data_IF_462328427557
#
_entry.id   IF_462328427557
#
_cell.length_a   1.000
_cell.length_b   1.000
_cell.length_c   1.000
_cell.angle_alpha   90.00
_cell.angle_beta   90.00
_cell.angle_gamma   90.00
#
_symmetry.space_group_name_H-M   'P 1'
#
loop_
_entity.id
_entity.type
_entity.pdbx_description
1 polymer ?
#
# COMPACT_ATOMS: atom_id res chain seq x y z
N UNK A 1 66.78 46.46 31.84
CA UNK A 1 65.43 47.28 31.63
C UNK A 1 64.73 47.72 30.75
N UNK A 2 63.91 46.19 30.66
CA UNK A 2 62.44 46.42 30.89
C UNK A 2 61.50 47.29 29.58
N UNK A 3 61.47 46.15 28.72
CA UNK A 3 60.18 46.16 27.56
C UNK A 3 59.52 47.75 26.97
N UNK A 4 59.27 47.30 25.88
CA UNK A 4 57.73 47.90 25.37
C UNK A 4 58.26 49.30 24.22
N UNK A 5 58.65 48.90 22.75
CA UNK A 5 56.53 48.61 21.93
C UNK A 5 57.13 48.95 20.86
N UNK A 6 56.32 47.37 20.39
CA UNK A 6 56.27 47.09 19.00
C UNK A 6 54.91 48.32 18.33
N UNK A 7 55.17 48.55 17.02
CA UNK A 7 53.87 48.59 16.16
C UNK A 7 54.14 48.60 14.08
N UNK A 8 53.94 47.87 13.50
CA UNK A 8 53.20 48.06 12.39
C UNK A 8 54.55 48.82 11.44
N UNK A 9 54.77 47.64 10.58
CA UNK A 9 54.65 47.59 8.91
C UNK A 9 54.09 46.59 8.39
N UNK A 10 52.90 46.80 7.84
CA UNK A 10 52.37 45.83 7.29
C UNK A 10 52.80 45.37 5.84
N UNK A 11 52.52 43.70 6.09
CA UNK A 11 53.39 43.26 4.60
C UNK A 11 51.89 42.50 4.35
N UNK A 12 51.11 43.50 3.40
CA UNK A 12 49.44 43.16 3.01
C UNK A 12 49.81 42.01 1.52
N UNK A 13 49.91 40.61 2.17
CA UNK A 13 49.94 40.03 1.25
C UNK A 13 49.14 40.03 -0.04
N UNK A 14 49.02 40.72 -1.21
CA UNK A 14 48.02 40.60 -2.39
C UNK A 14 47.80 39.03 -2.84
N UNK A 15 46.73 38.14 -1.89
CA UNK A 15 45.96 37.08 -2.27
C UNK A 15 45.03 37.80 -3.66
N UNK A 16 45.35 37.50 -5.07
CA UNK A 16 44.59 37.48 -6.18
C UNK A 16 43.90 36.39 -6.31
N UNK A 17 43.02 36.31 -5.50
CA UNK A 17 41.82 35.34 -5.71
C UNK A 17 41.48 35.43 -6.51
N UNK A 18 41.35 34.63 -7.69
CA UNK A 18 41.33 34.04 -8.91
C UNK A 18 39.16 33.88 -8.72
N UNK A 19 38.67 35.01 -8.54
CA UNK A 19 37.17 34.72 -8.35
C UNK A 19 36.61 34.12 -10.13
N UNK A 20 37.31 32.45 -10.02
CA UNK A 20 35.92 31.93 -11.43
C UNK A 20 34.90 32.54 -11.43
N UNK A 21 34.48 33.68 -11.89
CA UNK A 21 33.15 33.49 -12.20
C UNK A 21 32.46 32.71 -13.49
N UNK A 22 32.43 31.31 -12.40
CA UNK A 22 31.76 30.71 -12.92
C UNK A 22 30.19 30.85 -13.47
N UNK A 23 30.55 31.07 -14.91
CA UNK A 23 29.34 31.69 -15.95
C UNK A 23 28.03 30.58 -15.32
N UNK A 24 26.98 31.13 -14.90
CA UNK A 24 26.03 30.05 -14.36
C UNK A 24 25.65 29.84 -15.28
N UNK A 25 25.94 28.96 -16.35
CA UNK A 25 25.25 28.71 -17.44
C UNK A 25 23.40 28.47 -17.25
N UNK A 26 22.55 29.21 -17.17
CA UNK A 26 21.23 28.66 -16.74
C UNK A 26 20.98 27.79 -17.60
N UNK A 27 20.63 26.58 -17.08
CA UNK A 27 19.86 25.82 -18.13
C UNK A 27 19.16 25.85 -19.10
N UNK A 28 19.19 25.44 -19.86
CA UNK A 28 18.49 25.96 -21.35
C UNK A 28 16.80 25.13 -21.46
N UNK A 29 16.86 24.14 -21.17
CA UNK A 29 15.81 23.18 -20.55
C UNK A 29 15.97 22.76 -18.83
N UNK A 30 14.86 22.03 -18.58
CA UNK A 30 14.57 21.81 -17.38
C UNK A 30 13.20 20.78 -16.94
N UNK A 31 13.57 19.92 -16.05
CA UNK A 31 12.51 19.47 -15.30
C UNK A 31 11.18 20.65 -14.07
N UNK A 32 10.35 20.64 -14.23
CA UNK A 32 9.99 21.68 -12.93
C UNK A 32 8.91 21.14 -12.20
N UNK A 33 8.04 20.22 -13.16
CA UNK A 33 7.20 19.48 -12.12
C UNK A 33 6.79 18.48 -12.67
N UNK A 34 6.82 16.92 -11.68
CA UNK A 34 6.59 15.55 -11.91
C UNK A 34 5.70 14.75 -11.17
N UNK A 35 4.74 13.75 -11.48
CA UNK A 35 3.87 12.70 -10.85
C UNK A 35 3.99 11.53 -11.74
N UNK A 36 3.77 10.30 -10.54
CA UNK A 36 3.81 9.21 -10.75
C UNK A 36 2.32 8.81 -10.62
N UNK A 37 2.24 7.49 -11.99
CA UNK A 37 1.06 7.05 -12.31
C UNK A 37 0.92 5.79 -11.24
N UNK A 38 -0.16 5.71 -10.55
CA UNK A 38 -0.46 4.32 -9.97
C UNK A 38 -1.95 3.85 -10.06
N UNK A 39 -2.24 2.89 -10.34
CA UNK A 39 -3.55 1.97 -10.34
C UNK A 39 -3.90 1.17 -9.11
N UNK A 40 -4.79 1.24 -7.99
CA UNK A 40 -4.59 0.50 -7.13
C UNK A 40 -5.97 -0.27 -6.86
N UNK A 41 -5.75 -1.63 -6.56
CA UNK A 41 -6.65 -2.21 -6.70
C UNK A 41 -7.95 -2.33 -7.78
N UNK A 42 -7.66 -1.72 -9.21
CA UNK A 42 -8.17 -1.98 -10.32
C UNK A 42 -9.55 -0.49 -10.52
N UNK A 43 -8.55 0.57 -9.46
CA UNK A 43 -9.41 1.36 -9.56
C UNK A 43 -9.02 2.37 -11.03
N UNK A 44 -9.33 3.81 -10.41
CA UNK A 44 -8.98 4.55 -11.57
C UNK A 44 -7.26 4.99 -11.54
N UNK A 45 -6.93 5.08 -12.86
CA UNK A 45 -5.50 6.06 -13.04
C UNK A 45 -5.55 6.87 -11.95
N UNK A 46 -4.30 7.06 -11.06
CA UNK A 46 -4.36 8.29 -10.32
C UNK A 46 -2.75 8.82 -10.32
N UNK A 47 -2.58 10.05 -10.71
CA UNK A 47 -1.71 10.79 -10.57
C UNK A 47 -1.29 11.48 -9.33
N UNK A 48 0.00 10.78 -8.76
CA UNK A 48 0.38 11.22 -7.80
C UNK A 48 2.07 12.20 -7.67
N UNK A 49 1.61 13.78 -7.28
CA UNK A 49 2.54 14.58 -7.80
C UNK A 49 3.95 14.21 -7.10
N UNK A 50 4.98 14.19 -6.90
CA UNK A 50 6.04 14.20 -6.60
C UNK A 50 6.69 15.53 -6.69
N UNK A 51 6.65 16.22 -7.59
CA UNK A 51 7.61 18.04 -6.97
C UNK A 51 6.17 18.90 -7.59
N UNK A 52 6.51 19.94 -7.39
CA UNK A 52 5.35 20.73 -8.08
C UNK A 52 3.46 20.91 -7.42
N UNK A 53 3.79 21.00 -6.29
CA UNK A 53 2.33 20.26 -5.37
C UNK A 53 1.72 21.51 -5.72
N UNK A 54 0.39 20.82 -5.88
CA UNK A 54 -1.30 21.62 -6.44
C UNK A 54 -0.99 22.43 -7.54
N UNK A 55 -0.37 21.66 -9.16
CA UNK A 55 -0.34 22.32 -10.08
C UNK A 55 -1.22 21.24 -11.27
N UNK A 56 -2.06 21.79 -11.68
CA UNK A 56 -3.45 21.21 -12.52
C UNK A 56 -3.16 20.95 -13.55
N UNK A 57 -1.99 21.64 -13.88
CA UNK A 57 -1.10 20.98 -15.02
C UNK A 57 -1.03 19.71 -15.12
N UNK A 58 -0.65 19.27 -13.89
CA UNK A 58 -0.24 17.32 -13.90
C UNK A 58 -1.20 16.76 -14.67
N UNK A 59 -2.29 17.13 -15.00
CA UNK A 59 -2.90 16.22 -15.38
C UNK A 59 -3.06 16.33 -16.94
N UNK A 60 -2.90 15.12 -17.21
CA UNK A 60 -3.05 15.15 -18.82
C UNK A 60 -4.19 15.46 -19.89
N UNK A 61 -4.03 15.27 -20.83
CA UNK A 61 -4.56 15.51 -22.01
C UNK A 61 -4.90 13.94 -22.43
N UNK A 62 -5.95 13.58 -23.11
CA UNK A 62 -6.08 12.36 -23.64
C UNK A 62 -4.70 12.21 -25.29
N UNK A 63 -4.54 11.34 -24.96
CA UNK A 63 -3.87 11.31 -26.31
C UNK A 63 -3.42 9.85 -26.27
N UNK A 64 -2.53 9.31 -27.63
CA UNK A 64 -2.29 7.60 -27.60
C UNK A 64 -1.69 7.03 -26.82
N UNK A 65 -1.21 7.59 -25.48
CA UNK A 65 -0.30 6.99 -24.54
C UNK A 65 -1.22 7.13 -23.22
N UNK A 66 -2.25 8.28 -23.25
CA UNK A 66 -3.13 8.52 -22.08
C UNK A 66 -4.35 8.51 -22.12
N UNK A 67 -4.79 7.48 -21.56
CA UNK A 67 -6.36 6.80 -20.89
C UNK A 67 -6.68 7.70 -19.65
N UNK A 68 -7.66 8.38 -20.41
CA UNK A 68 -8.69 9.13 -19.43
C UNK A 68 -9.57 8.31 -19.23
N UNK A 69 -10.16 8.68 -17.57
CA UNK A 69 -9.73 9.94 -16.41
C UNK A 69 -8.84 9.25 -16.08
N UNK A 70 -7.95 10.13 -15.88
CA UNK A 70 -6.69 10.48 -14.34
C UNK A 70 -6.78 11.35 -13.32
N UNK A 71 -7.27 10.68 -11.68
CA UNK A 71 -6.97 11.92 -11.13
C UNK A 71 -5.99 12.14 -10.70
N UNK A 72 -6.03 13.14 -10.29
CA UNK A 72 -4.85 13.95 -9.47
C UNK A 72 -4.66 13.98 -8.03
N UNK A 73 -3.89 13.46 -7.20
CA UNK A 73 -3.87 13.55 -5.75
C UNK A 73 -2.59 14.78 -5.97
N UNK A 74 -2.85 15.76 -5.07
CA UNK A 74 -1.67 16.85 -5.31
C UNK A 74 -1.36 16.98 -4.06
N UNK A 75 -1.68 16.50 -2.75
CA UNK A 75 -1.06 16.17 -1.62
C UNK A 75 0.34 16.14 -1.36
N UNK A 76 0.90 15.48 -2.71
CA UNK A 76 2.45 14.56 -3.07
C UNK A 76 2.39 13.42 -2.25
N UNK A 77 3.63 12.30 -3.49
CA UNK A 77 3.71 10.92 -3.38
C UNK A 77 4.44 10.68 -2.04
N UNK A 78 5.23 11.58 -2.15
CA UNK A 78 6.45 11.53 -0.94
C UNK A 78 6.15 11.94 0.38
N UNK A 79 6.86 10.35 1.11
CA UNK A 79 5.99 10.44 2.45
C UNK A 79 4.68 9.83 2.66
N UNK A 80 3.80 9.84 1.30
CA UNK A 80 2.64 8.87 1.66
C UNK A 80 2.28 7.10 1.62
N UNK A 81 1.61 7.05 2.54
CA UNK A 81 1.01 6.26 3.14
C UNK A 81 -0.03 5.53 2.06
N UNK A 82 0.60 4.19 0.91
CA UNK A 82 -0.85 3.81 -0.31
C UNK A 82 -1.63 2.61 0.81
N UNK A 83 -1.11 2.43 1.17
CA UNK A 83 -1.64 1.07 2.30
C UNK A 83 -1.48 0.05 2.66
N UNK A 84 -2.25 -0.84 2.70
CA UNK A 84 -2.21 -2.60 2.98
C UNK A 84 -2.50 -3.14 1.94
N UNK A 85 -1.71 -4.34 1.43
CA UNK A 85 -2.20 -5.03 0.04
C UNK A 85 -1.90 -6.70 0.89
N UNK A 86 -3.13 -7.15 0.17
CA UNK A 86 -2.89 -8.89 0.12
C UNK A 86 -1.87 -8.89 -1.23
N UNK A 87 -0.90 -9.56 -1.60
CA UNK A 87 -0.81 -10.14 -2.49
C UNK A 87 -1.51 -10.83 -3.44
N UNK A 88 -2.73 -11.71 -3.01
CA UNK A 88 -3.11 -13.07 -3.78
C UNK A 88 -4.59 -12.16 -4.24
N UNK A 89 -5.14 -11.31 -4.12
CA UNK A 89 -6.23 -10.28 -4.40
C UNK A 89 -6.03 -8.91 -4.36
N UNK A 90 -5.39 -8.07 -4.15
CA UNK A 90 -5.00 -6.90 -4.38
C UNK A 90 -4.32 -6.85 -5.54
N UNK A 91 -3.59 -5.95 -6.46
CA UNK A 91 -3.21 -4.65 -7.04
C UNK A 91 -2.66 -3.03 -6.74
N UNK A 92 -1.26 -3.33 -7.27
CA UNK A 92 -0.45 -1.69 -6.94
C UNK A 92 0.42 -1.99 -8.10
N UNK A 93 -0.46 -1.38 -9.30
CA UNK A 93 0.04 -0.70 -10.57
C UNK A 93 0.75 -0.01 -10.50
N UNK A 94 2.12 0.40 -11.44
CA UNK A 94 2.73 1.15 -11.92
C UNK A 94 2.68 1.48 -13.07
N UNK A 95 1.91 2.45 -13.24
CA UNK A 95 1.23 2.90 -14.98
C UNK A 95 1.40 3.81 -15.92
N UNK A 96 2.58 4.69 -15.23
CA UNK A 96 3.03 5.70 -15.76
C UNK A 96 3.44 7.20 -15.09
N UNK A 97 2.94 8.50 -15.40
CA UNK A 97 2.93 9.32 -15.00
C UNK A 97 2.92 10.40 -15.53
N UNK A 98 3.26 11.57 -14.92
CA UNK A 98 3.37 13.03 -15.67
C UNK A 98 4.14 13.61 -15.31
N UNK A 99 4.92 14.62 -16.85
CA UNK A 99 5.93 15.67 -16.53
C UNK A 99 5.84 16.85 -17.13
N UNK A 100 6.49 17.69 -16.34
CA UNK A 100 6.36 19.17 -16.58
C UNK A 100 7.80 19.68 -17.19
N UNK A 101 7.56 19.98 -18.10
CA UNK A 101 9.44 20.37 -18.79
C UNK A 101 9.22 21.98 -18.90
N UNK A 102 10.62 22.61 -19.27
CA UNK A 102 10.48 23.53 -19.86
C UNK A 102 11.50 23.99 -21.30
N UNK A 103 11.35 24.28 -22.15
CA UNK A 103 11.99 24.95 -23.31
C UNK A 103 12.76 26.33 -23.32
N UNK A 104 14.11 26.26 -23.31
CA UNK A 104 14.65 28.17 -23.29
C UNK A 104 15.92 27.70 -23.96
N UNK A 105 16.52 29.39 -24.56
CA UNK A 105 17.92 29.26 -25.08
C UNK A 105 17.85 28.22 -26.32
N UNK A 106 16.89 27.91 -27.47
CA UNK A 106 17.34 27.05 -28.35
C UNK A 106 17.39 25.38 -27.92
N UNK A 107 17.15 25.21 -26.73
CA UNK A 107 17.49 23.54 -25.95
C UNK A 107 15.84 23.19 -25.54
N UNK A 108 16.00 21.69 -26.40
CA UNK A 108 14.39 21.14 -26.29
C UNK A 108 14.53 19.68 -25.14
N UNK A 109 13.23 20.04 -24.81
CA UNK A 109 13.17 18.54 -24.08
C UNK A 109 12.61 17.34 -25.09
N UNK A 110 13.62 16.47 -25.30
CA UNK A 110 13.42 15.40 -26.18
C UNK A 110 12.58 13.94 -25.60
N UNK A 111 12.89 14.13 -24.69
CA UNK A 111 12.14 12.64 -24.02
C UNK A 111 12.13 12.75 -22.30
N UNK A 112 11.11 12.39 -21.19
CA UNK A 112 11.06 12.13 -19.91
C UNK A 112 10.38 10.74 -19.72
N UNK A 113 11.18 10.38 -18.71
CA UNK A 113 11.23 9.08 -17.80
C UNK A 113 10.82 9.15 -16.57
N UNK A 114 10.54 8.11 -15.91
CA UNK A 114 10.19 7.95 -14.93
C UNK A 114 10.95 6.26 -14.29
N UNK A 115 11.45 6.87 -13.51
CA UNK A 115 12.04 5.84 -12.88
C UNK A 115 11.62 5.33 -11.06
N UNK A 116 11.59 4.07 -10.98
CA UNK A 116 10.99 3.44 -9.64
C UNK A 116 11.71 2.06 -9.34
N UNK A 117 11.90 2.24 -8.18
CA UNK A 117 12.25 0.89 -7.22
C UNK A 117 11.44 0.79 -6.35
N UNK A 118 11.66 -0.31 -6.06
CA UNK A 118 10.87 -1.14 -4.68
C UNK A 118 12.14 -1.59 -4.01
N UNK A 119 12.09 -1.30 -2.32
CA UNK A 119 13.00 -1.48 -1.22
C UNK A 119 14.46 -1.03 -1.80
N UNK A 120 14.69 -0.09 -2.45
CA UNK A 120 16.34 0.60 -3.37
C UNK A 120 16.85 -0.54 -4.35
N UNK A 121 15.57 -1.97 -4.55
CA UNK A 121 16.38 -2.32 -5.60
C UNK A 121 16.58 -1.80 -7.08
N UNK A 122 16.89 -2.77 -7.70
CA UNK A 122 17.64 -1.97 -8.98
C UNK A 122 16.24 -1.22 -9.79
N UNK A 123 16.32 -0.17 -10.29
CA UNK A 123 15.57 1.15 -10.89
C UNK A 123 14.63 0.63 -12.47
N UNK A 124 13.42 0.41 -12.36
CA UNK A 124 12.66 0.10 -14.21
C UNK A 124 12.49 1.56 -14.28
N UNK A 125 12.31 1.66 -15.89
CA UNK A 125 11.98 2.68 -16.36
C UNK A 125 10.89 3.11 -17.12
N UNK A 126 10.02 4.00 -17.38
CA UNK A 126 8.90 3.71 -17.70
C UNK A 126 9.23 5.13 -18.76
N UNK A 127 9.41 5.25 -20.36
CA UNK A 127 9.31 6.17 -21.03
C UNK A 127 7.78 6.69 -20.73
N UNK A 128 7.72 8.14 -20.72
CA UNK A 128 6.75 9.19 -21.08
C UNK A 128 6.84 9.44 -22.39
N UNK A 129 5.40 9.32 -23.39
CA UNK A 129 5.18 9.87 -24.53
C UNK A 129 4.89 11.64 -24.44
N UNK A 130 5.23 12.32 -25.37
CA UNK A 130 4.84 13.48 -25.07
C UNK A 130 3.44 13.77 -25.63
N UNK A 131 3.04 14.82 -24.52
CA UNK A 131 1.52 15.33 -24.43
C UNK A 131 0.58 16.41 -24.84
N UNK A 132 1.35 17.53 -24.60
CA UNK A 132 1.30 18.93 -24.90
C UNK A 132 2.41 19.55 -25.33
N UNK A 133 2.34 20.47 -25.86
CA UNK A 133 2.92 21.69 -26.01
C UNK A 133 1.98 23.27 -25.38
N UNK A 134 3.24 24.23 -25.10
CA UNK A 134 2.99 25.49 -25.00
C UNK A 134 1.89 25.65 -23.21
N UNK A 135 2.11 23.63 -22.43
CA UNK A 135 0.96 23.79 -21.21
C UNK A 135 0.32 25.24 -20.65
N UNK A 136 0.95 26.16 -21.14
CA UNK A 136 0.90 27.64 -20.10
C UNK A 136 0.35 28.70 -21.04
N UNK A 137 -0.52 28.20 -21.68
CA UNK A 137 -1.59 29.59 -22.55
C UNK A 137 -0.64 30.52 -22.86
N UNK A 138 0.31 30.48 -23.36
CA UNK A 138 1.26 31.60 -23.57
C UNK A 138 2.98 31.96 -23.15
N UNK A 139 3.21 30.77 -22.16
CA UNK A 139 4.32 30.88 -21.97
C UNK A 139 5.12 30.44 -22.63
N UNK A 140 5.91 30.47 -23.84
CA UNK A 140 5.99 29.85 -24.92
C UNK A 140 7.16 28.69 -24.40
N UNK A 141 7.02 27.40 -24.34
CA UNK A 141 8.38 26.66 -24.29
C UNK A 141 7.69 25.46 -23.23
N UNK A 142 7.00 25.51 -22.36
CA UNK A 142 6.19 24.45 -21.40
C UNK A 142 5.56 23.59 -22.01
N UNK A 143 6.68 21.75 -22.22
CA UNK A 143 5.75 20.97 -22.67
C UNK A 143 5.64 19.82 -21.45
N UNK A 144 3.61 18.99 -21.60
CA UNK A 144 4.12 17.71 -21.18
C UNK A 144 3.85 17.04 -21.63
N UNK A 145 4.53 15.88 -20.42
CA UNK A 145 4.77 14.41 -20.96
C UNK A 145 4.06 13.47 -20.08
N UNK A 146 3.57 12.52 -20.71
CA UNK A 146 2.81 11.53 -19.70
C UNK A 146 2.17 10.39 -21.05
N UNK A 147 2.51 9.33 -19.38
CA UNK A 147 1.80 7.69 -19.86
C UNK A 147 0.74 6.93 -19.33
N UNK A 148 -0.30 6.53 -19.90
CA UNK A 148 -0.41 5.56 -18.25
C UNK A 148 -1.02 3.93 -19.04
N UNK A 149 0.20 3.48 -19.74
CA UNK A 149 0.78 2.17 -20.77
C UNK A 149 1.19 1.59 -19.96
N UNK A 150 1.59 1.20 -19.10
CA UNK A 150 2.25 0.61 -18.46
C UNK A 150 1.12 -0.02 -17.77
N UNK A 151 1.45 -1.12 -16.79
CA UNK A 151 0.44 -1.78 -15.82
C UNK A 151 1.92 -3.28 -15.29
N UNK A 152 2.46 -2.72 -14.37
CA UNK A 152 3.71 -3.18 -13.89
C UNK A 152 3.37 -3.35 -12.33
N UNK A 153 2.82 -4.66 -11.84
CA UNK A 153 2.51 -4.99 -10.44
C UNK A 153 3.50 -4.90 -9.69
N UNK A 154 3.81 -4.05 -8.66
CA UNK A 154 5.10 -3.84 -7.84
C UNK A 154 4.48 -5.09 -6.47
N UNK A 155 3.77 -5.61 -6.31
CA UNK A 155 3.28 -6.75 -5.16
C UNK A 155 4.02 -8.18 -5.59
N UNK A 156 4.62 -8.33 -7.00
CA UNK A 156 5.02 -9.29 -7.63
C UNK A 156 5.82 -9.44 -6.72
N UNK A 157 5.74 -10.97 -6.10
CA UNK A 157 7.43 -11.59 -5.36
C UNK A 157 7.70 -10.92 -3.99
N UNK A 158 7.04 -9.70 -3.60
CA UNK A 158 7.34 -9.42 -2.12
C UNK A 158 6.90 -9.84 -0.90
N UNK A 159 7.73 -10.02 -0.21
CA UNK A 159 7.57 -11.11 1.54
C UNK A 159 6.23 -10.29 1.84
N UNK A 160 6.18 -10.70 2.98
CA UNK A 160 5.16 -9.57 4.21
C UNK A 160 6.13 -8.70 4.97
N UNK A 161 5.61 -7.81 5.05
CA UNK A 161 6.03 -6.41 5.37
C UNK A 161 5.68 -5.24 5.18
N UNK A 162 6.33 -4.40 5.92
CA UNK A 162 6.80 -3.12 5.03
C UNK A 162 7.58 -2.33 3.76
N UNK A 163 7.15 -1.92 2.74
CA UNK A 163 7.67 -1.70 1.54
C UNK A 163 7.82 -0.39 1.64
N UNK A 164 8.87 0.37 0.52
CA UNK A 164 9.53 1.29 0.22
C UNK A 164 9.15 1.65 -1.56
N UNK A 165 8.08 2.61 -2.45
CA UNK A 165 8.57 2.33 -3.43
C UNK A 165 9.24 4.27 -3.68
N UNK A 166 10.57 3.74 -4.32
CA UNK A 166 10.88 5.26 -4.68
C UNK A 166 10.73 5.69 -6.04
N UNK A 167 10.72 7.06 -6.51
CA UNK A 167 10.48 7.44 -7.57
C UNK A 167 11.21 8.51 -8.32
N UNK A 168 11.83 8.57 -9.17
CA UNK A 168 12.67 10.16 -9.68
C UNK A 168 12.46 10.11 -11.11
N UNK A 169 12.63 11.60 -11.62
CA UNK A 169 11.91 11.52 -13.08
C UNK A 169 13.57 12.06 -13.85
N UNK A 170 13.61 11.85 -14.59
CA UNK A 170 14.90 12.49 -15.77
C UNK A 170 14.34 12.53 -17.04
N UNK A 171 15.26 13.56 -18.00
CA UNK A 171 14.46 13.57 -19.87
C UNK A 171 15.80 14.15 -19.88
N UNK A 172 15.83 13.85 -21.59
CA UNK A 172 17.32 14.21 -22.55
C UNK A 172 16.67 15.32 -23.27
N UNK A 173 18.06 16.35 -23.34
CA UNK A 173 18.09 17.72 -23.96
C UNK A 173 18.44 17.75 -25.09
N UNK A 174 18.65 18.29 -26.02
CA UNK A 174 19.07 18.45 -27.65
C UNK A 174 20.03 19.13 -27.43
N UNK A 175 20.40 19.52 -26.24
CA UNK A 175 21.96 19.43 -26.50
C UNK A 175 23.07 19.22 -25.68
N UNK A 176 22.34 17.89 -25.09
CA UNK A 176 23.37 16.12 -24.83
C UNK A 176 23.19 16.03 -23.32
N UNK A 177 22.28 16.98 -22.34
CA UNK A 177 22.47 17.12 -21.34
C UNK A 177 20.78 16.12 -20.60
N UNK A 178 21.21 15.38 -19.35
CA UNK A 178 20.36 14.64 -18.53
C UNK A 178 20.00 15.76 -17.61
N UNK A 179 18.51 16.55 -17.54
CA UNK A 179 17.88 17.10 -16.76
C UNK A 179 17.17 16.25 -15.51
N UNK A 180 16.82 16.39 -14.21
CA UNK A 180 16.69 15.39 -12.87
C UNK A 180 15.71 16.25 -12.41
N UNK A 181 14.52 15.19 -12.25
CA UNK A 181 14.18 15.71 -10.88
C UNK A 181 14.18 14.92 -9.78
N UNK A 182 14.65 14.47 -9.19
CA UNK A 182 14.94 13.48 -7.66
C UNK A 182 15.02 14.09 -6.52
N UNK A 183 14.53 14.89 -6.10
CA UNK A 183 14.36 15.81 -4.82
C UNK A 183 16.33 15.80 -4.37
N UNK A 184 16.65 16.53 -5.44
CA UNK A 184 18.46 16.37 -5.01
C UNK A 184 19.45 15.30 -5.01
N UNK A 185 18.67 14.21 -5.24
CA UNK A 185 19.42 12.90 -5.60
C UNK A 185 18.78 12.12 -4.18
N UNK A 186 17.89 12.16 -3.43
CA UNK A 186 17.23 11.28 -2.66
C UNK A 186 16.28 10.84 -3.21
N UNK A 187 15.17 11.18 -4.00
CA UNK A 187 13.94 10.60 -4.36
C UNK A 187 13.16 10.80 -3.91
N UNK A 188 11.81 10.22 -4.20
CA UNK A 188 10.43 10.67 -4.02
C UNK A 188 10.06 9.31 -3.10
N UNK A 189 9.47 9.28 -1.88
CA UNK A 189 9.54 7.80 -1.22
C UNK A 189 8.24 7.66 -1.33
N UNK A 190 6.83 6.61 -1.29
CA UNK A 190 5.94 6.40 -0.59
C UNK A 190 6.38 5.21 0.25
N UNK A 191 5.26 4.71 1.06
CA UNK A 191 5.53 3.27 2.08
C UNK A 191 4.29 2.71 1.47
N UNK A 192 4.24 1.33 1.57
CA UNK A 192 3.13 0.28 2.00
C UNK A 192 3.56 -1.31 2.31
N UNK A 193 2.46 -1.75 2.86
CA UNK A 193 2.50 -3.30 3.60
C UNK A 193 1.61 -3.90 3.02
N UNK A 194 2.71 -5.20 2.88
CA UNK A 194 2.19 -6.28 1.98
C UNK A 194 1.61 -7.49 3.25
N UNK A 195 0.69 -8.11 3.32
CA UNK A 195 -0.17 -8.51 4.52
C UNK A 195 -0.28 -10.44 3.99
N UNK A 196 -0.26 -10.87 4.62
CA UNK A 196 -0.41 -12.56 4.63
C UNK A 196 -2.50 -12.73 4.52
N UNK A 197 -2.46 -12.84 3.73
CA UNK A 197 -3.94 -13.59 3.68
C UNK A 197 -5.10 -13.17 4.61
N UNK A 198 -5.94 -12.40 5.20
CA UNK A 198 -6.78 -12.35 6.37
C UNK A 198 -7.81 -13.00 5.99
N UNK A 199 -8.20 -13.94 4.95
CA UNK A 199 -9.15 -15.16 4.83
C UNK A 199 -9.39 -16.68 5.58
N UNK A 200 -7.60 -16.62 5.23
CA UNK A 200 -6.68 -18.19 5.54
C UNK A 200 -7.23 -18.18 6.80
N UNK A 201 -7.53 -17.44 7.67
CA UNK A 201 -6.86 -17.48 9.22
C UNK A 201 -8.39 -17.74 9.57
N UNK A 202 -9.08 -16.63 9.52
CA UNK A 202 -10.52 -16.26 9.58
C UNK A 202 -11.35 -17.77 9.27
N UNK A 203 -11.13 -18.43 7.88
CA UNK A 203 -11.68 -19.78 7.06
C UNK A 203 -11.37 -20.62 7.79
N UNK A 204 -10.18 -20.73 8.31
CA UNK A 204 -9.50 -22.01 9.21
C UNK A 204 -10.23 -22.06 10.33
N UNK A 205 -10.31 -21.04 11.29
CA UNK A 205 -10.97 -20.65 12.36
C UNK A 205 -12.44 -20.98 12.24
N UNK A 206 -13.09 -20.48 11.38
CA UNK A 206 -14.53 -20.67 11.30
C UNK A 206 -14.69 -22.38 10.91
N UNK A 207 -14.01 -23.04 10.17
CA UNK A 207 -14.12 -23.96 9.74
C UNK A 207 -13.61 -25.24 11.39
N UNK A 208 -12.77 -24.64 11.64
CA UNK A 208 -12.40 -25.41 13.11
C UNK A 208 -13.56 -25.11 13.82
N UNK A 209 -14.19 -23.94 14.33
CA UNK A 209 -15.39 -23.90 14.65
C UNK A 209 -16.72 -24.66 14.37
N UNK A 210 -16.82 -24.84 13.22
CA UNK A 210 -18.01 -25.57 12.65
C UNK A 210 -18.27 -27.23 13.37
N UNK A 211 -16.10 -27.38 13.12
CA UNK A 211 -16.08 -28.97 13.50
C UNK A 211 -16.20 -29.23 14.96
N UNK A 212 -15.60 -28.38 15.55
CA UNK A 212 -15.75 -28.12 17.11
C UNK A 212 -17.26 -28.23 17.46
N UNK A 213 -18.23 -27.47 17.35
CA UNK A 213 -19.70 -27.42 17.29
C UNK A 213 -20.14 -29.00 16.93
N UNK A 214 -19.94 -29.07 15.82
CA UNK A 214 -20.82 -30.51 15.57
C UNK A 214 -20.29 -31.70 16.20
N UNK A 215 -18.57 -32.04 16.39
CA UNK A 215 -18.39 -32.99 17.49
C UNK A 215 -18.89 -32.64 19.07
N UNK A 216 -19.29 -31.67 19.43
CA UNK A 216 -19.97 -31.23 20.85
C UNK A 216 -21.36 -31.71 20.63
N UNK A 217 -21.77 -31.14 19.22
CA UNK A 217 -23.67 -31.71 19.00
C UNK A 217 -23.66 -33.14 19.05
N UNK A 218 -22.39 -34.05 19.15
CA UNK A 218 -22.63 -35.54 18.65
C UNK A 218 -22.63 -36.25 19.68
N UNK A 219 -21.44 -35.36 20.89
CA UNK A 219 -21.09 -35.73 22.79
C UNK A 219 -22.53 -35.50 23.06
N UNK A 220 -23.25 -34.65 22.93
CA UNK A 220 -24.91 -33.89 23.54
C UNK A 220 -25.49 -35.10 23.71
N UNK A 221 -25.64 -35.28 22.30
CA UNK A 221 -27.27 -36.44 21.88
C UNK A 221 -26.62 -38.22 22.20
N UNK A 222 -25.44 -38.14 22.76
CA UNK A 222 -25.02 -39.84 23.15
C UNK A 222 -25.20 -39.50 24.87
N UNK A 223 -25.36 -38.33 25.82
CA UNK A 223 -25.64 -38.36 27.05
C UNK A 223 -26.79 -38.47 26.79
N UNK A 224 -27.95 -38.16 26.42
CA UNK A 224 -29.34 -38.42 26.30
C UNK A 224 -29.95 -39.52 26.14
N UNK A 225 -29.35 -40.64 25.57
CA UNK A 225 -29.64 -41.49 25.51
C UNK A 225 -29.42 -42.59 26.48
N UNK A 226 -28.35 -41.78 27.52
CA UNK A 226 -28.11 -43.05 28.50
C UNK A 226 -29.29 -42.26 29.62
N UNK A 227 -29.78 -41.06 29.83
CA UNK A 227 -30.51 -40.80 31.14
C UNK A 227 -32.12 -41.58 30.79
N UNK A 228 -32.09 -41.99 29.94
CA UNK A 228 -33.66 -42.79 29.52
C UNK A 228 -33.60 -44.18 30.09
N UNK A 229 -32.54 -44.75 29.87
CA UNK A 229 -32.28 -45.99 30.23
C UNK A 229 -32.88 -46.07 31.63
N UNK A 230 -32.60 -45.43 32.49
CA UNK A 230 -31.87 -45.35 34.19
C UNK A 230 -33.64 -45.20 34.85
N UNK A 231 -34.05 -44.01 33.75
CA UNK A 231 -35.62 -43.70 34.57
C UNK A 231 -36.37 -44.98 34.45
N UNK A 232 -36.56 -45.78 33.17
CA UNK A 232 -37.22 -46.69 33.15
C UNK A 232 -37.01 -48.25 33.99
N UNK A 233 -35.82 -48.29 34.31
CA UNK A 233 -35.10 -49.77 35.17
C UNK A 233 -35.87 -49.04 36.61
N UNK A 234 -35.82 -47.53 36.84
CA UNK A 234 -36.39 -46.69 38.47
C UNK A 234 -37.99 -47.13 38.06
N UNK A 235 -38.43 -46.52 37.12
CA UNK A 235 -39.90 -47.04 37.53
C UNK A 235 -40.59 -48.04 37.41
N UNK A 236 -39.90 -49.15 36.52
CA UNK A 236 -39.71 -50.58 36.56
C UNK A 236 -39.62 -51.63 38.16
N UNK A 237 -38.53 -50.94 38.93
CA UNK A 237 -38.65 -51.38 40.57
C UNK A 237 -39.31 -50.73 41.50
N UNK A 238 -40.38 -49.24 40.82
CA UNK A 238 -41.33 -49.13 41.87
C UNK A 238 -42.61 -49.97 41.56
N UNK A 239 -42.77 -50.02 40.66
CA UNK A 239 -44.14 -51.23 40.29
C UNK A 239 -44.08 -52.32 40.69
N UNK A 240 -42.90 -53.01 40.38
CA UNK A 240 -42.57 -53.98 40.97
C UNK A 240 -42.67 -54.63 42.53
N UNK A 241 -42.34 -53.28 43.61
CA UNK A 241 -42.81 -53.18 44.58
C UNK A 241 -43.94 -52.30 45.06
N UNK A 242 -44.83 -52.24 44.57
CA UNK A 242 -45.92 -51.60 44.54
C UNK A 242 -47.54 -52.71 44.69
N UNK A 243 -47.06 -53.82 43.57
CA UNK A 243 -47.83 -54.84 43.29
C UNK A 243 -48.00 -56.16 44.64
N UNK A 244 -46.74 -55.93 45.74
CA UNK A 244 -46.56 -56.80 46.59
C UNK A 244 -47.09 -56.85 48.06
N UNK A 245 -47.55 -55.37 48.20
CA UNK A 245 -47.85 -54.60 49.60
C UNK A 245 -49.07 -53.90 49.44
N UNK A 246 -50.40 -54.49 49.20
CA UNK A 246 -51.56 -53.89 49.39
C UNK A 246 -52.47 -54.36 50.27
N UNK A 247 -52.74 -53.92 51.78
CA UNK A 247 -53.32 -54.11 53.02
C UNK A 247 -54.45 -54.83 52.95
N UNK A 248 -55.69 -55.35 51.83
CA UNK A 248 -56.56 -55.34 51.78
C UNK A 248 -56.81 -57.26 51.34
N UNK A 249 -56.39 -57.78 51.93
CA UNK A 249 -57.17 -58.94 52.50
C UNK A 249 -56.63 -59.97 53.45
N UNK A 250 -56.92 -59.13 54.97
CA UNK A 250 -56.67 -59.91 56.21
C UNK A 250 -58.20 -59.67 57.31
N UNK A 251 -59.05 -59.77 56.14
CA UNK A 251 -60.84 -60.52 57.00
C UNK A 251 -61.32 -61.20 56.29
N UNK A 252 -60.98 -62.68 56.60
CA UNK A 252 -62.35 -63.61 56.38
C UNK A 252 -61.34 -65.32 56.58
N UNK A 253 -61.50 -65.50 58.10
CA UNK A 253 -61.37 -66.87 58.53
C UNK A 253 -61.15 -66.53 60.10
N UNK A 254 -62.31 -66.85 60.57
CA UNK A 254 -63.39 -67.28 62.24
C UNK A 254 -64.19 -68.67 61.24
N UNK A 255 -64.36 -69.46 62.16
CA UNK A 255 -65.43 -70.02 62.51
C UNK A 255 -65.20 -71.75 62.03
N UNK A 256 -65.60 -72.19 63.48
CA UNK A 256 -65.58 -73.88 63.59
C UNK A 256 -64.15 -74.12 63.73
N UNK A 257 -63.73 -74.88 65.50
CA UNK A 257 -64.41 -76.17 66.09
C UNK A 257 -64.39 -76.13 67.47
N UNK A 258 -65.59 -76.17 68.27
CA UNK A 258 -65.75 -76.56 70.03
C UNK A 258 -66.53 -77.69 69.97
N UNK A 259 -65.28 -79.38 70.21
CA UNK A 259 -66.15 -80.13 71.24
C UNK A 259 -64.90 -81.12 71.55
#
# INVERSE_FOLDING_TARGET
MKIRNAKLLALALAAVGFVSTANLVQAGAGIFGSAIGLKINGGNNTFYEMSLLNDPRHAPIASGTVTLPVDLVTTGFDGLNLGTFDINTDSLLVIGGGVLSFKNDGTDVTSTTIAYSVDGGAFQFLNLGFNEDDVNDGAGGDQRWASTDASVNILTGLANGAHTLSAYTFGSTSDSGNIFDSQNGANYNATFTVVPEPTTYAMMLAGLGVLAGVQRSRRRRRRRFWQRTDSFQKAAREFLCGLFLSPENQTRTQILINS
#
